data_IF_045971370884
#
_entry.id   IF_045971370884
#
_cell.length_a   1.000
_cell.length_b   1.000
_cell.length_c   1.000
_cell.angle_alpha   90.00
_cell.angle_beta   90.00
_cell.angle_gamma   90.00
#
_symmetry.space_group_name_H-M   'P 1'
#
loop_
_entity.id
_entity.type
_entity.pdbx_description
1 polymer ?
#
# COMPACT_ATOMS: atom_id res chain seq x y z
N UNK A 1 6.67 -0.85 10.42
CA UNK A 1 7.06 0.13 9.48
C UNK A 1 7.43 0.03 8.21
N UNK A 2 7.57 0.38 7.24
CA UNK A 2 8.02 -0.05 5.63
C UNK A 2 9.28 0.76 5.50
N UNK A 3 10.49 0.62 5.28
CA UNK A 3 11.46 1.33 4.60
C UNK A 3 12.16 0.24 3.41
N UNK A 4 13.20 1.03 3.14
CA UNK A 4 13.88 0.23 1.69
C UNK A 4 13.82 -1.27 1.33
N UNK A 5 13.65 -1.83 0.82
CA UNK A 5 13.91 -2.94 0.96
C UNK A 5 13.01 -4.01 1.92
N UNK A 6 11.72 -3.46 2.42
CA UNK A 6 10.54 -4.04 2.72
C UNK A 6 9.80 -5.08 1.88
N UNK A 7 9.70 -5.90 1.81
CA UNK A 7 8.91 -6.76 1.10
C UNK A 7 6.94 -6.58 1.77
N UNK A 8 6.36 -6.12 0.87
CA UNK A 8 4.80 -5.94 0.42
C UNK A 8 3.67 -7.03 -0.10
N UNK A 9 2.76 -7.41 0.50
CA UNK A 9 1.57 -7.78 -0.44
C UNK A 9 1.16 -7.15 -1.15
N UNK A 10 0.75 -7.00 -2.70
CA UNK A 10 -0.07 -6.36 -3.15
C UNK A 10 -1.86 -6.65 -2.30
N UNK A 11 -2.42 -5.44 -2.23
CA UNK A 11 -3.40 -6.08 -1.80
C UNK A 11 -5.05 -5.27 -2.99
N UNK A 12 -4.41 -6.02 -4.16
CA UNK A 12 -5.20 -5.59 -5.16
C UNK A 12 -5.50 -6.28 -6.49
N UNK A 13 -6.42 -6.44 -7.26
CA UNK A 13 -6.43 -7.05 -8.25
C UNK A 13 -5.64 -6.51 -9.55
N UNK A 14 -4.49 -5.79 -9.48
CA UNK A 14 -3.72 -5.43 -10.70
C UNK A 14 -3.18 -6.46 -11.45
N UNK A 15 -2.65 -7.87 -10.46
CA UNK A 15 -1.87 -8.73 -10.83
C UNK A 15 -0.85 -9.26 -9.97
N UNK A 16 -0.09 -7.93 -9.89
CA UNK A 16 1.01 -8.45 -8.68
C UNK A 16 0.21 -8.92 -7.57
N UNK A 17 1.56 -9.61 -6.83
CA UNK A 17 1.22 -10.61 -6.20
C UNK A 17 2.14 -9.96 -4.47
N UNK A 18 3.66 -10.00 -5.10
CA UNK A 18 4.60 -8.98 -4.47
C UNK A 18 5.35 -8.08 -4.64
N UNK A 19 5.56 -7.11 -3.27
CA UNK A 19 6.20 -5.75 -3.93
C UNK A 19 7.22 -5.66 -3.00
N UNK A 20 8.51 -4.72 -3.39
CA UNK A 20 9.39 -4.79 -2.84
C UNK A 20 9.33 -2.97 -2.35
N UNK A 21 9.40 -2.59 -1.52
CA UNK A 21 10.05 -1.03 -1.31
C UNK A 21 11.35 -0.71 -1.73
N UNK A 22 11.11 0.05 -2.59
CA UNK A 22 12.24 0.57 -3.19
C UNK A 22 13.27 2.63 -2.93
N UNK A 23 12.02 3.08 -2.26
CA UNK A 23 12.52 4.22 -2.17
C UNK A 23 11.02 4.83 -1.00
N UNK A 24 11.26 5.39 0.04
CA UNK A 24 10.02 6.21 0.81
C UNK A 24 9.92 7.51 0.34
N UNK A 25 8.84 7.63 -0.40
CA UNK A 25 8.61 9.47 -1.02
C UNK A 25 7.92 10.05 0.34
N UNK A 26 8.37 11.49 0.14
CA UNK A 26 7.78 12.60 1.23
C UNK A 26 8.90 12.95 1.89
N UNK A 27 10.52 13.37 0.94
CA UNK A 27 11.62 14.15 2.16
C UNK A 27 12.35 13.56 1.72
N UNK A 28 13.26 14.27 1.38
CA UNK A 28 14.43 13.59 1.32
C UNK A 28 16.01 12.81 2.54
N UNK A 29 15.30 12.91 3.69
CA UNK A 29 15.67 12.10 4.82
C UNK A 29 14.84 11.15 5.21
N UNK A 30 13.73 11.07 5.01
CA UNK A 30 12.82 10.23 5.29
C UNK A 30 12.69 8.74 4.52
N UNK A 31 13.17 7.81 6.20
CA UNK A 31 13.39 6.52 6.05
C UNK A 31 12.38 5.45 6.21
N UNK A 32 11.16 6.12 6.86
CA UNK A 32 10.10 4.59 7.13
C UNK A 32 8.84 5.75 6.84
N UNK A 33 7.97 4.81 6.52
CA UNK A 33 6.47 4.72 5.87
C UNK A 33 5.68 4.17 6.57
N UNK A 34 4.74 4.78 7.03
CA UNK A 34 3.29 4.16 7.66
C UNK A 34 2.00 4.14 6.82
N UNK A 35 0.42 3.97 6.93
CA UNK A 35 -0.54 3.38 6.74
C UNK A 35 -0.72 4.90 6.03
N UNK A 36 -1.01 4.85 4.30
CA UNK A 36 -1.33 6.18 3.82
C UNK A 36 -0.51 7.01 3.10
N UNK A 37 1.04 6.56 3.58
CA UNK A 37 2.25 7.56 2.66
C UNK A 37 2.32 6.26 1.42
N UNK A 38 3.14 7.00 0.78
CA UNK A 38 3.52 6.72 -1.01
C UNK A 38 4.73 6.31 -0.72
N UNK A 39 4.97 5.21 -1.18
CA UNK A 39 6.69 4.33 -2.10
C UNK A 39 6.25 4.27 -2.98
N UNK A 40 7.28 3.80 -3.49
CA UNK A 40 8.09 3.33 -5.14
C UNK A 40 8.17 1.95 -4.64
N UNK A 41 7.54 1.16 -5.51
CA UNK A 41 7.82 -0.26 -5.29
C UNK A 41 8.18 -0.60 -6.72
N UNK A 42 9.12 -2.03 -6.20
CA UNK A 42 9.49 -2.88 -7.76
C UNK A 42 8.29 -4.01 -7.72
N UNK A 43 7.47 -4.42 -8.37
CA UNK A 43 6.95 -5.23 -8.51
C UNK A 43 7.89 -6.59 -8.55
N UNK A 44 7.83 -7.96 -8.13
CA UNK A 44 8.49 -9.12 -7.43
C UNK A 44 8.11 -9.93 -7.99
N UNK A 45 6.54 -10.35 -8.04
CA UNK A 45 5.75 -11.86 -8.38
C UNK A 45 4.49 -10.84 -8.68
N UNK A 46 4.10 -11.17 -9.88
CA UNK A 46 2.78 -11.12 -10.65
C UNK A 46 2.28 -12.16 -11.75
N UNK A 47 0.62 -12.06 -11.76
CA UNK A 47 0.56 -12.89 -12.38
C UNK A 47 0.64 -12.93 -14.53
N UNK A 48 0.78 -13.88 -14.82
CA UNK A 48 0.68 -13.76 -16.38
C UNK A 48 -0.13 -13.19 -16.51
N UNK A 49 0.18 -12.11 -17.97
CA UNK A 49 -1.06 -11.54 -18.29
C UNK A 49 -1.72 -10.58 -17.77
N UNK A 50 -1.04 -10.21 -16.79
CA UNK A 50 -1.90 -9.07 -15.76
C UNK A 50 -1.71 -7.29 -16.36
N UNK A 51 -2.32 -6.56 -15.60
CA UNK A 51 -1.73 -5.32 -16.02
C UNK A 51 -0.79 -4.82 -15.75
N UNK A 52 -0.08 -5.35 -14.76
CA UNK A 52 1.32 -5.04 -13.99
C UNK A 52 2.12 -6.40 -14.36
N UNK A 53 3.16 -6.45 -14.39
CA UNK A 53 4.47 -7.21 -15.14
C UNK A 53 5.41 -7.07 -13.86
N UNK A 54 6.13 -8.36 -13.82
CA UNK A 54 7.35 -8.74 -12.73
C UNK A 54 8.67 -7.76 -13.45
N UNK A 55 8.98 -6.72 -12.44
CA UNK A 55 10.08 -5.86 -12.50
C UNK A 55 9.55 -4.26 -12.65
N UNK A 56 8.57 -4.18 -13.19
CA UNK A 56 7.80 -2.70 -12.86
C UNK A 56 8.17 -2.05 -11.61
N UNK A 57 8.25 -0.85 -12.12
CA UNK A 57 8.19 -0.03 -10.85
C UNK A 57 7.27 1.21 -11.02
N UNK A 58 6.41 1.50 -9.48
CA UNK A 58 5.45 2.48 -9.73
C UNK A 58 5.46 2.56 -8.54
N UNK A 59 4.30 3.70 -8.22
CA UNK A 59 4.32 4.31 -7.08
C UNK A 59 3.27 3.53 -6.14
N UNK A 60 3.07 2.90 -4.77
CA UNK A 60 2.04 2.64 -3.98
C UNK A 60 1.74 3.24 -2.58
N UNK A 61 0.23 3.05 -2.32
CA UNK A 61 -0.10 3.58 -1.03
C UNK A 61 -0.30 2.52 -0.08
N UNK A 62 0.62 2.44 1.18
CA UNK A 62 0.54 1.57 2.08
C UNK A 62 -0.52 1.50 2.76
N UNK A 63 -1.81 0.54 2.84
CA UNK A 63 -3.26 -0.25 3.55
C UNK A 63 -2.80 -1.14 5.03
N UNK A 64 -1.88 -1.39 5.17
CA UNK A 64 -1.57 -2.13 6.24
C UNK A 64 -0.45 -2.28 6.57
N UNK A 65 -0.18 -2.45 7.92
CA UNK A 65 1.14 -2.81 8.13
C UNK A 65 1.27 -3.48 9.44
N UNK A 66 2.20 -4.19 9.85
CA UNK A 66 2.46 -5.11 10.50
C UNK A 66 2.57 -4.68 12.38
N UNK A 67 3.74 -3.23 11.75
CA UNK A 67 3.31 -2.78 13.29
C UNK A 67 2.65 -2.05 13.76
N UNK A 68 2.09 -1.75 14.92
CA UNK A 68 0.95 -0.71 15.02
C UNK A 68 1.21 0.42 15.03
N UNK A 69 -0.14 1.13 14.54
CA UNK A 69 -0.41 2.64 14.32
C UNK A 69 -1.12 3.54 15.51
N UNK A 70 -1.06 3.63 16.63
CA UNK A 70 -1.18 4.72 17.51
C UNK A 70 -2.21 5.82 17.04
N UNK A 71 -3.55 5.80 17.59
CA UNK A 71 -4.83 6.93 16.85
C UNK A 71 -4.66 7.60 17.77
N UNK A 72 -5.68 8.35 17.72
CA UNK A 72 -5.40 9.89 17.91
C UNK A 72 -6.12 9.43 19.37
N UNK A 73 -7.44 9.09 19.34
CA UNK A 73 -8.04 7.87 20.85
C UNK A 73 -7.42 7.52 21.68
N UNK A 74 -6.03 7.14 21.37
CA UNK A 74 -5.23 5.97 22.47
C UNK A 74 -5.51 4.58 21.51
N UNK A 75 -6.24 4.41 20.94
CA UNK A 75 -6.40 3.05 20.47
C UNK A 75 -5.43 2.68 19.15
N UNK A 76 -4.66 1.38 19.04
CA UNK A 76 -3.97 0.89 17.92
C UNK A 76 -4.40 -0.02 16.94
N UNK A 77 -3.67 -0.24 15.94
CA UNK A 77 -4.77 -1.33 15.00
C UNK A 77 -2.83 -1.47 14.75
N UNK A 78 -2.80 -2.85 14.14
CA UNK A 78 -2.10 -3.78 13.47
C UNK A 78 -2.57 -4.64 13.00
N UNK A 79 -1.89 -5.03 11.84
CA UNK A 79 -2.55 -5.73 10.66
C UNK A 79 -1.42 -7.38 10.65
N UNK A 80 -1.67 -8.68 10.18
CA UNK A 80 -1.40 -10.04 10.17
C UNK A 80 0.27 -9.60 8.98
N UNK A 81 0.00 -8.40 8.00
CA UNK A 81 0.92 -8.59 7.07
C UNK A 81 1.21 -7.14 6.46
N UNK A 82 2.34 -6.99 5.90
CA UNK A 82 2.37 -5.28 5.12
C UNK A 82 1.86 -5.52 3.84
N UNK A 83 0.82 -4.19 3.19
CA UNK A 83 0.36 -4.37 2.29
C UNK A 83 0.10 -3.08 1.79
N UNK A 84 0.36 -3.20 0.14
CA UNK A 84 0.10 -1.92 -0.64
C UNK A 84 -0.49 -2.07 -1.56
N UNK A 85 -1.01 -0.89 -2.50
CA UNK A 85 -2.19 -0.94 -3.44
C UNK A 85 -1.42 0.18 -4.18
N UNK A 86 -1.32 -0.86 -5.37
CA UNK A 86 -0.32 0.19 -6.40
C UNK A 86 -1.36 0.94 -7.07
N UNK A 87 -1.06 2.33 -6.99
CA UNK A 87 -1.52 3.56 -7.98
C UNK A 87 -0.77 4.19 -8.82
N UNK A 88 -1.36 4.97 -10.29
CA UNK A 88 -1.19 5.82 -11.12
C UNK A 88 -0.34 7.06 -10.81
N UNK A 89 0.38 7.38 -11.82
CA UNK A 89 0.82 8.55 -11.23
C UNK A 89 -0.10 10.01 -10.97
N UNK A 90 -1.49 9.64 -11.11
CA UNK A 90 -2.58 10.82 -10.71
C UNK A 90 -3.04 9.96 -9.09
N UNK A 91 -2.40 9.26 -8.98
CA UNK A 91 -2.89 9.44 -6.90
C UNK A 91 -3.89 7.75 -7.02
N UNK A 92 -4.68 7.72 -8.46
CA UNK A 92 -5.62 6.61 -8.19
C UNK A 92 -5.36 4.92 -8.08
N UNK A 93 -6.06 4.15 -7.84
CA UNK A 93 -5.39 2.56 -7.46
C UNK A 93 -5.73 2.22 -9.34
N UNK A 94 -4.95 1.22 -9.39
CA UNK A 94 -4.81 0.92 -10.95
C UNK A 94 -5.78 -0.58 -11.00
N UNK A 95 -5.99 -0.95 -9.99
CA UNK A 95 -6.93 -2.23 -10.01
C UNK A 95 -8.36 -1.87 -9.04
N UNK A 96 -9.14 -2.40 -9.32
CA UNK A 96 -11.03 -2.30 -9.62
C UNK A 96 -11.44 -2.91 -8.27
N UNK A 97 -10.68 -3.58 -7.59
CA UNK A 97 -11.38 -4.70 -6.37
C UNK A 97 -9.75 -4.59 -5.53
N UNK A 98 -9.78 -4.31 -4.26
CA UNK A 98 -8.90 -4.45 -2.66
C UNK A 98 -9.36 -5.40 -1.80
N UNK A 99 -8.25 -6.24 -1.68
CA UNK A 99 -8.09 -7.77 -1.12
C UNK A 99 -8.26 -7.42 0.40
N UNK A 100 -8.94 -7.74 1.68
CA UNK A 100 -8.94 -7.51 2.55
C UNK A 100 -8.98 -6.35 3.28
N UNK A 101 -9.08 -6.03 4.66
CA UNK A 101 -9.31 -4.52 5.10
C UNK A 101 -7.96 -3.79 5.03
N UNK A 102 -8.54 -2.43 5.40
CA UNK A 102 -7.81 -1.42 4.98
C UNK A 102 -7.82 -0.47 6.17
N UNK A 103 -6.77 0.56 6.66
CA UNK A 103 -6.84 1.26 7.76
C UNK A 103 -7.94 2.56 7.47
N UNK A 104 -8.40 2.86 8.28
CA UNK A 104 -9.43 3.98 7.67
C UNK A 104 -8.69 5.68 8.01
N UNK A 105 -7.37 5.13 8.11
CA UNK A 105 -6.22 6.32 7.89
C UNK A 105 -6.00 6.94 6.76
N UNK A 106 -6.44 5.93 5.58
CA UNK A 106 -6.61 6.74 4.51
C UNK A 106 -8.12 7.55 4.00
N UNK A 107 -8.86 7.69 4.35
CA UNK A 107 -9.31 8.59 4.36
C UNK A 107 -8.84 10.09 4.49
N UNK A 108 -8.27 10.06 5.80
CA UNK A 108 -7.84 11.33 5.99
C UNK A 108 -6.62 11.91 5.23
N UNK A 109 -5.92 11.16 4.28
CA UNK A 109 -5.28 10.99 3.56
C UNK A 109 -5.33 11.20 1.88
N UNK A 110 -7.17 11.39 1.93
CA UNK A 110 -7.74 11.81 0.71
C UNK A 110 -7.69 10.17 -0.42
N UNK A 111 -7.02 8.83 0.19
CA UNK A 111 -7.37 8.23 -0.68
C UNK A 111 -8.64 7.24 -0.64
N UNK A 112 -9.71 8.09 -0.92
CA UNK A 112 -11.52 7.75 -0.73
C UNK A 112 -11.44 6.45 -1.41
N UNK A 113 -11.19 6.73 -2.76
CA UNK A 113 -11.20 5.27 -3.99
C UNK A 113 -11.01 4.34 -3.60
N UNK A 114 -9.85 4.38 -2.87
CA UNK A 114 -9.38 2.90 -1.72
C UNK A 114 -9.81 2.59 -0.91
N UNK A 115 -10.20 3.37 -0.14
CA UNK A 115 -11.50 3.18 1.10
C UNK A 115 -12.88 2.58 -0.01
N UNK A 116 -13.11 3.28 -0.82
CA UNK A 116 -14.92 2.75 -1.23
C UNK A 116 -14.75 1.36 -1.90
N UNK A 117 -13.51 0.93 -2.15
CA UNK A 117 -13.16 -0.01 -2.93
C UNK A 117 -13.06 -1.28 -1.83
N UNK A 118 -12.28 -0.83 -0.67
CA UNK A 118 -12.22 -1.95 0.23
C UNK A 118 -13.42 -2.63 0.68
N UNK A 119 -13.26 -4.00 1.03
CA UNK A 119 -14.38 -4.75 1.47
C UNK A 119 -14.60 -4.06 3.05
N UNK A 120 -13.43 -4.04 3.72
CA UNK A 120 -13.33 -3.36 4.80
C UNK A 120 -12.63 -2.67 5.18
N UNK A 121 -13.08 -1.58 6.46
CA UNK A 121 -12.32 -0.50 6.87
C UNK A 121 -12.07 -0.64 8.17
N UNK A 122 -11.30 -0.79 8.83
CA UNK A 122 -11.03 -0.76 10.13
C UNK A 122 -9.97 0.42 10.58
#
# INVERSE_FOLDING_TARGET
>A
MIQMQSMLAAADNSGAKRLQCIKVLGGSKRKYASIGDVIMVSVKEAMPKAKVKKKDVMKAVIVRTKKEVTRPDGSRIRFDENAAVLINPAGEPIGTRIFGPVARELRAKRYMKIVSLAPEVL
#
